data_IF_193421505518
#
_entry.id   IF_193421505518
#
_cell.length_a   1.000
_cell.length_b   1.000
_cell.length_c   1.000
_cell.angle_alpha   90.00
_cell.angle_beta   90.00
_cell.angle_gamma   90.00
#
_symmetry.space_group_name_H-M   'P 1'
#
loop_
_entity.id
_entity.type
_entity.pdbx_description
1 polymer ?
#
# COMPACT_ATOMS: atom_id res chain seq x y z
N UNK A 1 -29.99 99.11 -8.57
CA UNK A 1 -29.69 98.89 -7.19
C UNK A 1 -29.53 97.90 -7.02
N UNK A 2 -28.01 97.41 -6.72
CA UNK A 2 -27.29 96.25 -6.53
C UNK A 2 -26.53 96.06 -5.51
N UNK A 3 -27.07 96.39 -3.87
CA UNK A 3 -26.01 96.45 -2.92
C UNK A 3 -25.61 95.50 -3.02
N UNK A 4 -24.68 95.13 -3.35
CA UNK A 4 -23.62 94.23 -2.63
C UNK A 4 -23.46 94.53 -1.39
N UNK A 5 -24.18 93.36 -0.47
CA UNK A 5 -23.94 93.08 0.63
C UNK A 5 -21.91 92.97 0.72
N UNK A 6 -21.50 93.48 1.49
CA UNK A 6 -20.23 93.42 1.55
C UNK A 6 -20.62 92.73 2.82
N UNK A 7 -20.20 91.28 2.60
CA UNK A 7 -20.28 90.25 3.88
C UNK A 7 -19.52 91.13 5.02
N UNK A 8 -20.60 91.16 6.59
CA UNK A 8 -19.56 91.82 7.45
C UNK A 8 -19.10 91.20 8.45
N UNK A 9 -18.11 92.13 8.67
CA UNK A 9 -16.32 90.75 9.35
C UNK A 9 -16.21 89.93 10.11
N UNK A 10 -17.62 89.96 10.90
CA UNK A 10 -18.07 88.54 11.97
C UNK A 10 -18.44 87.51 11.27
N UNK A 11 -19.26 87.94 9.99
CA UNK A 11 -20.21 86.79 9.45
C UNK A 11 -18.52 85.84 8.35
N UNK A 12 -17.63 86.85 8.22
CA UNK A 12 -16.80 86.38 7.36
C UNK A 12 -15.88 85.15 8.73
N UNK A 13 -15.43 85.80 9.67
CA UNK A 13 -15.23 85.03 10.88
C UNK A 13 -15.91 83.70 10.88
N UNK A 14 -17.29 83.82 11.32
CA UNK A 14 -17.70 82.46 11.54
C UNK A 14 -17.70 81.57 10.36
N UNK A 15 -17.98 81.90 8.82
CA UNK A 15 -17.48 81.35 7.83
C UNK A 15 -16.14 80.55 7.95
N UNK A 16 -15.04 81.34 8.26
CA UNK A 16 -13.33 80.61 8.57
C UNK A 16 -13.54 79.67 9.60
N UNK A 17 -13.66 80.13 10.37
CA UNK A 17 -14.34 78.81 11.90
C UNK A 17 -14.91 77.37 11.70
N UNK A 18 -15.63 78.03 10.75
CA UNK A 18 -16.78 76.67 10.58
C UNK A 18 -15.92 75.78 9.13
N UNK A 19 -15.35 76.66 8.22
CA UNK A 19 -14.26 75.70 7.27
C UNK A 19 -13.54 75.32 8.12
N UNK A 20 -12.65 75.65 8.75
CA UNK A 20 -11.29 74.99 9.77
C UNK A 20 -12.11 73.75 10.46
N UNK A 21 -13.17 73.71 11.14
CA UNK A 21 -14.30 72.71 11.50
C UNK A 21 -14.10 71.90 10.72
N UNK A 22 -14.91 72.11 9.28
CA UNK A 22 -15.11 71.23 8.39
C UNK A 22 -13.73 70.14 8.12
N UNK A 23 -12.97 70.88 8.10
CA UNK A 23 -11.18 70.21 7.56
C UNK A 23 -11.16 69.20 8.63
N UNK A 24 -11.06 70.02 9.96
CA UNK A 24 -10.65 69.05 11.48
C UNK A 24 -11.64 67.91 11.30
N UNK A 25 -12.92 68.00 11.09
CA UNK A 25 -13.87 66.67 11.04
C UNK A 25 -13.89 66.03 9.98
N UNK A 26 -13.16 66.41 8.91
CA UNK A 26 -12.94 65.28 7.49
C UNK A 26 -11.24 64.90 7.84
N UNK A 27 -10.39 65.43 8.31
CA UNK A 27 -9.12 64.51 8.48
C UNK A 27 -9.46 63.69 9.69
N UNK A 28 -10.27 64.00 10.64
CA UNK A 28 -10.73 62.82 11.50
C UNK A 28 -11.20 61.65 11.22
N UNK A 29 -12.25 61.76 10.19
CA UNK A 29 -12.84 60.78 9.51
C UNK A 29 -11.88 59.99 8.42
N UNK A 30 -10.67 61.01 8.01
CA UNK A 30 -9.97 60.15 6.73
C UNK A 30 -9.05 59.48 7.82
N UNK A 31 -8.66 59.75 8.71
CA UNK A 31 -7.64 58.83 9.46
C UNK A 31 -8.50 57.83 10.00
N UNK A 32 -9.73 57.76 10.70
CA UNK A 32 -10.35 56.78 11.32
C UNK A 32 -10.68 55.45 10.36
N UNK A 33 -11.17 56.46 9.28
CA UNK A 33 -11.19 55.27 7.93
C UNK A 33 -9.88 54.91 7.54
N UNK A 34 -8.73 55.25 7.74
CA UNK A 34 -7.28 54.74 7.51
C UNK A 34 -7.28 53.04 8.24
N UNK A 35 -7.13 53.85 9.22
CA UNK A 35 -7.46 52.71 10.70
C UNK A 35 -8.00 51.63 10.38
N UNK A 36 -9.34 51.73 10.31
CA UNK A 36 -10.30 50.87 9.89
C UNK A 36 -9.90 49.70 8.90
N UNK A 37 -9.64 50.26 7.77
CA UNK A 37 -8.71 48.89 6.62
C UNK A 37 -7.64 48.92 7.17
N UNK A 38 -6.80 49.28 7.74
CA UNK A 38 -5.51 48.65 8.25
C UNK A 38 -5.93 47.64 9.55
N UNK A 39 -6.81 47.39 10.23
CA UNK A 39 -7.69 47.05 11.11
C UNK A 39 -8.28 45.98 10.26
N UNK A 40 -8.80 45.59 9.35
CA UNK A 40 -9.16 44.64 8.57
C UNK A 40 -8.91 43.99 7.74
N UNK A 41 -7.25 44.38 7.54
CA UNK A 41 -6.46 43.70 6.40
C UNK A 41 -5.53 43.29 7.89
N UNK A 42 -5.25 43.67 8.71
CA UNK A 42 -4.41 42.65 10.38
C UNK A 42 -5.58 41.61 10.58
N UNK A 43 -6.32 41.92 10.41
CA UNK A 43 -7.37 40.68 10.42
C UNK A 43 -7.96 39.28 9.67
N UNK A 44 -7.64 40.01 8.20
CA UNK A 44 -7.35 39.37 7.43
C UNK A 44 -5.88 38.17 7.27
N UNK A 45 -4.75 38.78 7.46
CA UNK A 45 -3.76 38.27 7.61
C UNK A 45 -3.32 37.22 8.74
N UNK A 46 -4.23 37.68 10.10
CA UNK A 46 -4.20 36.97 11.10
C UNK A 46 -5.09 35.53 10.96
N UNK A 47 -5.89 35.85 10.29
CA UNK A 47 -6.82 34.49 9.62
C UNK A 47 -6.06 33.39 8.75
N UNK A 48 -5.43 33.87 7.64
CA UNK A 48 -4.77 33.33 6.68
C UNK A 48 -3.65 32.66 7.20
N UNK A 49 -2.75 33.23 8.38
CA UNK A 49 -1.92 33.00 9.40
C UNK A 49 -1.87 31.33 10.15
N UNK A 50 -3.37 31.68 10.93
CA UNK A 50 -3.85 30.67 12.10
C UNK A 50 -4.57 29.44 10.48
N UNK A 51 -4.63 29.69 9.62
CA UNK A 51 -4.93 28.25 8.65
C UNK A 51 -3.36 28.20 8.15
N UNK A 52 -2.52 28.74 8.38
CA UNK A 52 -1.40 28.06 7.38
C UNK A 52 -1.05 27.47 8.44
N UNK A 53 -0.83 27.92 9.49
CA UNK A 53 -0.46 27.23 11.02
C UNK A 53 -0.68 25.70 11.46
N UNK A 54 -2.42 25.94 11.23
CA UNK A 54 -3.19 24.10 11.32
C UNK A 54 -2.44 23.43 10.18
N UNK A 55 -2.45 24.29 8.52
CA UNK A 55 -2.39 22.78 7.95
C UNK A 55 -0.61 22.82 8.03
N UNK A 56 -0.04 23.55 8.33
CA UNK A 56 1.70 22.94 8.90
C UNK A 56 1.85 21.94 9.85
N UNK A 57 0.82 22.13 10.72
CA UNK A 57 0.69 20.96 11.77
C UNK A 57 0.36 20.06 11.33
N UNK A 58 -0.68 20.00 10.10
CA UNK A 58 -0.95 18.38 9.61
C UNK A 58 -0.39 17.46 8.81
N UNK A 59 0.42 18.61 7.93
CA UNK A 59 1.01 18.35 7.07
C UNK A 59 2.57 17.54 8.04
N UNK A 60 3.04 18.30 9.25
CA UNK A 60 4.36 17.57 9.76
C UNK A 60 3.38 16.38 10.39
N UNK A 61 2.17 16.03 11.21
CA UNK A 61 2.15 14.52 10.88
C UNK A 61 2.07 13.56 10.51
N UNK A 62 1.41 13.99 9.02
CA UNK A 62 1.31 13.29 8.28
C UNK A 62 2.66 12.90 7.50
N UNK A 63 3.62 13.54 7.28
CA UNK A 63 5.12 13.43 7.01
C UNK A 63 6.15 12.48 7.81
N UNK A 64 5.63 12.81 9.13
CA UNK A 64 5.98 11.68 10.68
C UNK A 64 5.29 10.46 10.31
N UNK A 65 3.59 9.61 9.81
CA UNK A 65 3.38 9.00 9.57
C UNK A 65 4.04 8.15 8.85
N UNK A 66 4.18 9.08 7.75
CA UNK A 66 4.81 8.21 6.28
C UNK A 66 6.10 7.97 6.69
N UNK A 67 6.76 8.41 7.54
CA UNK A 67 8.19 8.34 7.76
C UNK A 67 8.45 6.97 8.88
N UNK A 68 7.33 7.25 9.26
CA UNK A 68 7.37 5.54 10.44
C UNK A 68 6.78 4.26 9.14
N UNK A 69 6.02 4.54 8.22
CA UNK A 69 5.84 3.62 7.43
C UNK A 69 6.56 3.22 6.59
N UNK A 70 7.59 3.76 6.04
CA UNK A 70 8.62 3.63 5.40
C UNK A 70 9.80 3.01 5.65
N UNK A 71 10.22 3.23 7.35
CA UNK A 71 10.73 2.13 7.98
C UNK A 71 10.64 0.80 8.37
N UNK A 72 9.27 0.91 8.45
CA UNK A 72 8.22 -0.48 8.39
C UNK A 72 8.33 -1.28 7.48
N UNK A 73 8.77 -0.43 6.53
CA UNK A 73 8.45 -1.47 5.01
C UNK A 73 9.98 -2.00 4.76
N UNK A 74 10.39 -0.90 5.11
CA UNK A 74 12.08 -1.37 4.87
C UNK A 74 12.46 -2.55 5.83
N UNK A 75 12.26 -2.46 7.17
CA UNK A 75 12.73 -3.70 8.22
C UNK A 75 11.90 -5.09 7.73
N UNK A 76 10.28 -4.73 6.93
CA UNK A 76 9.95 -6.17 6.16
C UNK A 76 10.22 -7.05 5.02
N UNK A 77 11.06 -5.68 4.15
CA UNK A 77 11.98 -6.01 2.46
C UNK A 77 13.38 -6.70 3.42
N UNK A 78 14.16 -5.75 4.55
CA UNK A 78 14.77 -6.81 5.07
C UNK A 78 14.84 -7.78 5.56
N UNK A 79 13.69 -8.39 6.36
CA UNK A 79 13.15 -9.72 6.91
C UNK A 79 12.85 -10.31 5.69
N UNK A 80 12.44 -10.56 3.99
CA UNK A 80 12.21 -11.13 3.11
C UNK A 80 13.30 -11.21 2.82
N UNK A 81 14.23 -10.06 2.45
CA UNK A 81 15.84 -10.38 1.62
C UNK A 81 16.73 -11.78 2.59
N UNK A 82 16.53 -11.36 3.87
CA UNK A 82 17.17 -12.33 4.56
C UNK A 82 16.81 -13.74 4.57
N UNK A 83 15.50 -13.56 4.66
CA UNK A 83 14.41 -15.38 4.10
C UNK A 83 14.61 -15.76 3.30
N UNK A 84 14.45 -15.22 1.99
CA UNK A 84 14.51 -16.00 0.56
C UNK A 84 15.88 -15.87 -0.16
N UNK A 85 17.12 -15.63 0.64
CA UNK A 85 18.24 -15.84 0.27
C UNK A 85 18.26 -17.72 -0.07
N UNK A 86 17.93 -17.87 -1.06
CA UNK A 86 18.32 -19.67 -1.70
C UNK A 86 19.60 -19.38 -1.68
N UNK A 87 20.60 -19.67 -1.00
CA UNK A 87 21.98 -19.69 -0.79
C UNK A 87 22.47 -21.12 -1.68
N UNK A 88 23.61 -20.95 -2.14
CA UNK A 88 24.09 -22.24 -3.25
C UNK A 88 23.96 -23.27 -2.78
N UNK A 89 24.11 -23.97 -1.34
CA UNK A 89 23.72 -24.69 -0.57
C UNK A 89 22.33 -25.22 -1.03
N UNK A 90 20.93 -24.64 -0.90
CA UNK A 90 19.83 -24.52 -1.10
C UNK A 90 19.68 -24.93 -2.72
N UNK A 91 20.22 -24.54 -3.57
CA UNK A 91 20.16 -24.51 -4.72
C UNK A 91 20.89 -26.05 -4.91
N UNK A 92 22.00 -26.34 -3.99
CA UNK A 92 22.16 -28.05 -4.22
C UNK A 92 21.42 -28.53 -3.24
N UNK A 93 20.59 -28.38 -2.30
CA UNK A 93 19.58 -29.18 -2.22
C UNK A 93 18.79 -29.59 -3.43
N UNK A 94 18.19 -28.57 -3.66
CA UNK A 94 17.03 -28.58 -4.67
C UNK A 94 17.70 -29.80 -5.72
N UNK A 95 18.75 -29.22 -6.35
CA UNK A 95 19.32 -30.27 -7.21
C UNK A 95 19.48 -31.43 -6.79
N UNK A 96 19.91 -31.57 -5.73
CA UNK A 96 20.24 -32.99 -5.43
C UNK A 96 18.73 -33.81 -5.15
N UNK A 97 17.64 -33.21 -4.88
CA UNK A 97 16.09 -33.72 -4.44
C UNK A 97 15.61 -34.10 -6.08
N UNK A 98 15.94 -33.67 -6.96
CA UNK A 98 15.62 -33.32 -8.58
C UNK A 98 16.20 -34.56 -8.84
N UNK A 99 17.46 -35.06 -8.65
CA UNK A 99 17.82 -35.76 -9.26
C UNK A 99 17.81 -37.00 -8.32
N UNK A 100 17.19 -37.00 -6.97
CA UNK A 100 17.03 -38.26 -6.40
C UNK A 100 15.02 -39.02 -6.52
N UNK A 101 14.18 -37.41 -6.86
CA UNK A 101 13.50 -38.19 -7.64
C UNK A 101 13.27 -38.68 -8.91
N UNK A 102 13.98 -38.32 -9.97
CA UNK A 102 14.12 -38.88 -10.97
C UNK A 102 14.65 -40.34 -10.96
N UNK A 103 15.77 -40.53 -9.99
CA UNK A 103 16.03 -42.10 -10.06
C UNK A 103 15.47 -42.79 -9.60
N UNK A 104 14.74 -42.29 -8.57
CA UNK A 104 13.42 -42.86 -7.63
C UNK A 104 12.23 -43.47 -8.67
N UNK A 105 11.67 -42.67 -9.64
CA UNK A 105 10.79 -43.19 -10.37
C UNK A 105 11.44 -43.40 -11.72
N UNK A 106 12.59 -43.59 -12.10
CA UNK A 106 13.53 -44.65 -13.08
C UNK A 106 13.41 -46.13 -12.25
N UNK A 107 13.49 -46.24 -10.97
CA UNK A 107 13.60 -47.18 -9.91
C UNK A 107 12.33 -47.93 -9.95
N UNK A 108 11.48 -47.15 -9.65
CA UNK A 108 10.25 -47.95 -8.53
C UNK A 108 8.76 -47.24 -10.24
N UNK A 109 9.07 -46.97 -10.88
CA UNK A 109 8.24 -46.53 -12.26
C UNK A 109 6.94 -45.27 -11.58
N UNK A 110 7.14 -44.58 -9.90
CA UNK A 110 6.57 -44.05 -9.01
C UNK A 110 6.63 -42.89 -10.19
N UNK A 111 5.18 -42.33 -10.75
CA UNK A 111 5.23 -40.57 -10.79
C UNK A 111 3.99 -40.17 -9.74
N UNK A 112 4.63 -38.71 -9.11
CA UNK A 112 3.60 -38.66 -8.41
C UNK A 112 3.32 -37.29 -8.83
N UNK A 113 2.00 -37.23 -8.77
CA UNK A 113 1.24 -36.06 -9.06
C UNK A 113 1.03 -34.82 -7.50
N UNK A 114 2.15 -33.74 -8.09
CA UNK A 114 2.18 -32.88 -6.79
C UNK A 114 1.34 -31.71 -6.77
N UNK A 115 -0.17 -31.89 -7.31
CA UNK A 115 -1.11 -31.11 -7.52
C UNK A 115 -1.97 -32.01 -6.49
N UNK A 116 -1.55 -32.92 -5.46
CA UNK A 116 -2.58 -33.16 -4.40
C UNK A 116 -2.20 -32.36 -2.81
N UNK A 117 -3.08 -32.56 -2.35
CA UNK A 117 -3.06 -31.70 -0.87
C UNK A 117 -2.19 -32.75 0.03
N UNK A 118 -1.38 -31.84 0.88
CA UNK A 118 0.41 -32.19 1.80
C UNK A 118 0.05 -33.44 2.63
N UNK A 119 -1.36 -34.19 2.55
CA UNK A 119 -1.66 -35.31 3.63
C UNK A 119 -1.17 -36.18 2.46
N UNK A 120 -1.24 -35.85 1.25
CA UNK A 120 -2.31 -36.99 0.56
C UNK A 120 -1.12 -37.41 -0.90
N UNK A 121 -0.10 -38.37 -0.79
CA UNK A 121 0.29 -39.15 -2.06
C UNK A 121 -1.11 -39.18 -3.35
N UNK A 122 -0.74 -38.81 -4.37
CA UNK A 122 -1.64 -39.58 -4.88
C UNK A 122 -0.29 -39.35 -6.81
N UNK A 123 -0.98 -40.34 -7.68
CA UNK A 123 0.14 -40.68 -8.67
C UNK A 123 -0.02 -41.61 -9.55
N UNK A 124 0.79 -42.01 -10.35
CA UNK A 124 0.68 -43.61 -10.96
C UNK A 124 1.76 -44.28 -10.46
N UNK A 125 1.99 -45.72 -10.78
CA UNK A 125 3.19 -46.63 -10.76
C UNK A 125 2.72 -47.45 -12.57
N UNK A 126 3.82 -46.89 -12.70
CA UNK A 126 3.76 -47.18 -14.88
C UNK A 126 5.16 -48.43 -14.32
N UNK A 127 4.36 -49.93 -15.03
CA UNK A 127 5.00 -50.81 -15.17
C UNK A 127 5.26 -51.08 -16.69
N UNK A 128 6.88 -50.95 -17.19
CA UNK A 128 7.21 -50.92 -18.56
C UNK A 128 6.62 -52.74 -19.14
N UNK A 129 7.30 -53.60 -18.59
CA UNK A 129 7.37 -54.97 -18.63
C UNK A 129 5.59 -55.44 -19.15
N UNK A 130 4.64 -54.66 -18.51
CA UNK A 130 3.37 -55.02 -18.82
C UNK A 130 2.86 -54.12 -19.63
N UNK A 131 3.28 -52.63 -19.76
CA UNK A 131 2.89 -51.41 -20.37
C UNK A 131 1.42 -51.23 -19.89
N UNK A 132 1.44 -51.67 -18.25
CA UNK A 132 0.44 -51.07 -17.06
C UNK A 132 0.69 -49.76 -16.36
N UNK A 133 -0.40 -48.39 -16.54
CA UNK A 133 -0.39 -47.45 -15.57
C UNK A 133 -1.25 -47.47 -14.72
N UNK A 134 -1.16 -47.90 -13.22
CA UNK A 134 -1.85 -48.10 -12.01
C UNK A 134 -1.98 -46.48 -11.71
N UNK A 135 -3.03 -46.02 -11.15
CA UNK A 135 -3.43 -44.83 -10.62
C UNK A 135 -3.61 -44.77 -8.95
N UNK A 136 -3.06 -44.12 -8.12
CA UNK A 136 -3.22 -44.60 -6.72
C UNK A 136 -3.82 -42.95 -6.23
N UNK A 137 -3.67 -43.28 -4.86
CA UNK A 137 -4.50 -41.92 -3.78
C UNK A 137 -4.37 -42.46 -2.49
N UNK A 138 -3.34 -41.96 -1.54
CA UNK A 138 -3.71 -42.54 -0.35
C UNK A 138 -2.58 -41.70 0.68
N UNK A 139 -2.50 -41.95 1.80
CA UNK A 139 -1.67 -40.87 2.86
C UNK A 139 -0.35 -41.44 2.88
N UNK A 140 0.08 -40.08 3.31
CA UNK A 140 2.07 -40.18 2.75
C UNK A 140 2.25 -41.01 3.29
N UNK A 141 1.94 -41.78 4.60
CA UNK A 141 3.27 -42.35 5.33
C UNK A 141 2.47 -44.54 5.61
N UNK A 142 1.51 -44.44 4.17
CA UNK A 142 0.71 -45.68 4.11
C UNK A 142 1.58 -46.58 3.43
N UNK A 143 1.76 -47.76 4.31
CA UNK A 143 2.54 -49.17 3.61
C UNK A 143 1.66 -49.54 2.28
N UNK A 144 0.46 -49.08 2.58
CA UNK A 144 -0.37 -49.52 1.22
C UNK A 144 0.72 -49.24 -0.03
N UNK A 145 1.30 -48.44 -0.70
CA UNK A 145 2.29 -48.22 -1.50
C UNK A 145 2.99 -49.67 -2.14
N UNK A 146 3.55 -49.86 -0.82
CA UNK A 146 4.38 -50.77 -1.15
C UNK A 146 3.38 -52.10 -1.72
N UNK A 147 2.62 -52.28 -0.62
CA UNK A 147 1.28 -53.35 -1.28
C UNK A 147 0.86 -53.45 -2.57
N UNK A 148 0.59 -52.13 -2.95
CA UNK A 148 0.09 -51.85 -4.65
C UNK A 148 1.64 -52.35 -5.40
N UNK A 149 2.74 -51.56 -4.75
CA UNK A 149 3.93 -52.03 -5.68
C UNK A 149 4.11 -53.59 -6.19
N UNK A 150 4.00 -54.70 -5.29
CA UNK A 150 3.75 -55.69 -5.33
C UNK A 150 3.02 -56.18 -6.40
N UNK A 151 2.05 -55.51 -5.99
CA UNK A 151 0.06 -56.09 -6.95
C UNK A 151 0.61 -55.86 -8.55
N UNK A 152 1.79 -54.48 -8.81
CA UNK A 152 2.05 -54.45 -10.20
C UNK A 152 3.30 -55.27 -10.57
N UNK A 153 3.74 -56.10 -9.71
CA UNK A 153 5.01 -56.69 -10.13
C UNK A 153 4.27 -58.24 -10.11
N UNK A 154 2.91 -58.74 -9.68
CA UNK A 154 2.65 -60.26 -9.96
C UNK A 154 2.36 -60.72 -10.88
N UNK A 155 3.07 -61.97 -11.12
CA UNK A 155 3.05 -62.37 -12.22
C UNK A 155 1.68 -63.27 -13.16
N UNK A 156 0.37 -63.33 -12.33
CA UNK A 156 -0.70 -63.57 -12.54
C UNK A 156 -1.76 -62.57 -12.92
N UNK A 157 -1.24 -61.12 -13.13
CA UNK A 157 -2.16 -60.37 -13.45
C UNK A 157 -2.48 -60.10 -14.53
N UNK A 158 -3.87 -59.59 -15.26
CA UNK A 158 -4.14 -59.88 -16.46
C UNK A 158 -3.20 -58.55 -16.98
N UNK A 159 -3.12 -59.05 -18.47
CA UNK A 159 -2.51 -57.92 -19.45
C UNK A 159 -3.28 -56.74 -20.02
N UNK A 160 -4.45 -56.64 -19.27
CA UNK A 160 -5.33 -55.01 -19.85
C UNK A 160 -5.02 -53.85 -19.24
N UNK A 161 -4.59 -53.17 -20.43
CA UNK A 161 -4.30 -51.99 -20.31
C UNK A 161 -5.35 -50.64 -20.09
N UNK A 162 -5.06 -50.27 -18.85
CA UNK A 162 -5.34 -49.50 -17.69
C UNK A 162 -6.49 -49.52 -17.18
N UNK A 163 -6.40 -49.90 -16.14
CA UNK A 163 -7.24 -50.01 -14.76
C UNK A 163 -7.73 -48.83 -14.64
N UNK A 164 -9.14 -48.41 -15.16
CA UNK A 164 -9.91 -47.29 -14.85
C UNK A 164 -10.29 -47.21 -13.45
N UNK A 165 -10.11 -46.39 -11.97
CA UNK A 165 -10.87 -46.39 -10.87
C UNK A 165 -12.11 -45.90 -10.91
N UNK A 166 -12.87 -46.77 -10.44
CA UNK A 166 -14.20 -46.18 -10.25
C UNK A 166 -14.22 -45.85 -8.99
#
# INVERSE_FOLDING_TARGET
MMTSLEMEPWCLRICQEFDEFCVKVEDKINKQQQQLKACRKITELKNKLALEEKLKKELTQQLAELSRRDGELERVCASFESRLTIADSDQTRLDNAKELYQLAKELTGIRLDFSAPPNIAKGFIKNKARRLLLPFSMEIDSDALWELMRTTADPTWPDKENHKPN
#
